data_IF_332224481427
#
_entry.id   IF_332224481427
#
_cell.length_a   1.000
_cell.length_b   1.000
_cell.length_c   1.000
_cell.angle_alpha   90.00
_cell.angle_beta   90.00
_cell.angle_gamma   90.00
#
_symmetry.space_group_name_H-M   'P 1'
#
loop_
_entity.id
_entity.type
_entity.pdbx_description
1 polymer ?
#
# COMPACT_ATOMS: atom_id res chain seq x y z
N UNK A 1 -5.63 12.07 3.68
CA UNK A 1 -4.80 12.10 2.60
C UNK A 1 -3.96 11.13 1.78
N UNK A 2 -4.07 10.66 0.55
CA UNK A 2 -3.45 9.53 -0.69
C UNK A 2 -2.05 9.43 0.14
N UNK A 3 -1.75 8.52 0.42
CA UNK A 3 -0.48 7.68 0.56
C UNK A 3 -0.71 6.25 -0.31
N UNK A 4 0.53 6.38 -1.14
CA UNK A 4 0.83 4.60 -1.61
C UNK A 4 1.89 4.10 -0.62
N UNK A 5 1.88 2.60 0.03
CA UNK A 5 2.67 2.18 0.76
C UNK A 5 2.58 1.09 0.19
N UNK A 6 4.02 1.12 -0.15
CA UNK A 6 4.78 -0.41 -0.75
C UNK A 6 4.67 -1.54 0.44
N UNK A 7 4.14 -2.46 0.43
CA UNK A 7 4.60 -3.65 1.33
C UNK A 7 4.80 -4.98 0.36
N UNK A 8 6.12 -5.54 1.70
CA UNK A 8 5.44 -7.31 1.12
C UNK A 8 5.20 -8.22 2.15
N UNK A 9 4.56 -9.40 0.97
CA UNK A 9 3.44 -10.24 1.74
C UNK A 9 3.90 -11.06 1.59
N UNK A 10 4.49 -12.64 2.25
CA UNK A 10 4.43 -13.92 1.96
C UNK A 10 5.53 -13.93 0.31
N UNK A 11 6.65 -12.77 0.08
CA UNK A 11 7.74 -13.15 -0.79
C UNK A 11 7.25 -11.89 -1.79
N UNK A 12 5.48 -11.87 -1.55
CA UNK A 12 4.99 -10.93 -2.89
C UNK A 12 5.09 -9.61 -2.63
N UNK A 13 5.41 -8.31 -3.67
CA UNK A 13 6.06 -7.11 -2.99
C UNK A 13 4.51 -6.81 -4.22
N UNK A 14 3.78 -5.64 -3.58
CA UNK A 14 2.84 -4.99 -4.24
C UNK A 14 2.92 -3.44 -3.51
N UNK A 15 1.82 -2.72 -3.45
CA UNK A 15 1.57 -1.30 -3.65
C UNK A 15 -0.20 -1.14 -3.20
N UNK A 16 -0.11 -0.59 -2.06
CA UNK A 16 -1.73 0.33 -1.81
C UNK A 16 -1.83 1.40 -1.86
N UNK A 17 -3.21 2.31 -1.78
CA UNK A 17 -3.09 3.64 -1.68
C UNK A 17 -4.22 3.65 -0.53
N UNK A 18 -3.77 4.47 0.27
CA UNK A 18 -4.42 4.60 1.81
C UNK A 18 -5.24 5.89 2.15
N UNK A 19 -5.94 6.30 2.89
CA UNK A 19 -6.29 7.78 3.00
C UNK A 19 -6.21 8.01 5.17
N UNK A 20 -5.15 8.52 5.05
CA UNK A 20 -4.78 8.54 6.31
C UNK A 20 -4.02 10.27 6.24
N UNK A 21 -3.68 9.98 7.84
CA UNK A 21 -3.33 12.07 8.52
C UNK A 21 -1.87 11.97 7.90
N UNK A 22 -0.90 11.05 7.79
CA UNK A 22 0.41 11.14 7.76
C UNK A 22 0.85 10.04 7.01
N UNK A 23 2.18 9.66 6.88
CA UNK A 23 3.09 8.64 6.96
C UNK A 23 3.07 7.34 7.33
N UNK A 24 2.62 7.50 9.02
CA UNK A 24 2.84 6.85 9.88
C UNK A 24 1.35 6.36 10.02
N UNK A 25 0.42 6.81 9.89
CA UNK A 25 -0.73 6.35 10.34
C UNK A 25 -1.07 6.00 8.54
N UNK A 26 -0.45 5.60 7.85
CA UNK A 26 -1.00 5.10 6.38
C UNK A 26 -0.34 3.50 6.85
N UNK A 27 1.09 3.46 6.97
CA UNK A 27 1.80 2.35 7.67
C UNK A 27 1.17 1.55 8.29
N UNK A 28 0.77 1.98 9.60
CA UNK A 28 -0.31 1.77 10.22
C UNK A 28 -1.28 0.50 9.99
N UNK A 29 -2.01 1.53 9.04
CA UNK A 29 -3.57 1.22 8.80
C UNK A 29 -3.43 -0.19 7.47
N UNK A 30 -2.40 -0.73 7.21
CA UNK A 30 -1.92 -1.50 6.23
C UNK A 30 -1.83 -2.45 7.04
N UNK A 31 -1.11 -2.62 7.78
CA UNK A 31 -0.58 -3.40 9.25
C UNK A 31 -1.52 -4.07 10.13
N UNK A 32 -2.19 -2.82 10.34
CA UNK A 32 -3.98 -3.49 10.97
C UNK A 32 -4.50 -4.57 10.37
N UNK A 33 -4.63 -4.41 8.84
CA UNK A 33 -5.63 -5.28 7.89
C UNK A 33 -4.68 -6.55 7.59
N UNK A 34 -3.14 -6.44 7.51
CA UNK A 34 -2.12 -7.21 7.31
C UNK A 34 -1.23 -7.44 8.09
N UNK A 35 -1.05 -7.87 9.27
CA UNK A 35 -0.24 -7.59 10.46
C UNK A 35 1.27 -8.37 10.02
N UNK A 36 0.87 -9.34 9.28
CA UNK A 36 2.74 -10.13 8.41
C UNK A 36 2.87 -8.98 6.95
N UNK A 37 2.44 -8.00 7.07
CA UNK A 37 3.15 -7.42 5.89
C UNK A 37 4.50 -6.40 6.33
N UNK A 38 5.34 -6.85 5.70
CA UNK A 38 6.57 -5.68 6.05
C UNK A 38 6.08 -4.41 5.24
N UNK A 39 6.12 -3.36 5.54
CA UNK A 39 5.77 -1.87 5.21
C UNK A 39 7.50 -1.91 5.03
N UNK A 40 7.87 -1.50 3.58
CA UNK A 40 8.84 -1.31 2.67
C UNK A 40 9.30 0.61 2.59
N UNK A 41 7.71 0.99 1.87
CA UNK A 41 8.15 2.68 2.14
C UNK A 41 6.28 2.96 2.02
N UNK A 42 6.42 4.60 2.96
CA UNK A 42 4.93 5.12 2.66
C UNK A 42 5.75 6.25 1.76
N UNK A 43 4.87 6.63 0.71
CA UNK A 43 4.70 8.01 -0.16
C UNK A 43 3.47 8.45 -0.01
N UNK A 44 3.71 9.66 -0.63
CA UNK A 44 2.21 10.87 -1.00
C UNK A 44 2.03 9.78 -2.24
N UNK A 45 0.81 9.69 -2.33
CA UNK A 45 0.32 9.56 -3.62
C UNK A 45 0.76 10.59 -5.18
N UNK A 46 0.86 9.70 -5.83
CA UNK A 46 2.19 10.66 -6.80
C UNK A 46 0.62 10.49 -8.43
N UNK A 47 -0.22 11.02 -8.54
CA UNK A 47 -1.19 10.59 -9.36
C UNK A 47 -1.18 10.08 -11.03
N UNK A 48 0.14 10.84 -11.35
CA UNK A 48 0.58 10.79 -12.75
C UNK A 48 1.35 9.17 -12.44
N UNK A 49 2.24 8.94 -11.58
CA UNK A 49 3.57 8.35 -11.43
C UNK A 49 2.13 7.19 -11.68
N UNK A 50 1.51 7.15 -10.17
CA UNK A 50 0.59 5.43 -10.22
C UNK A 50 -0.35 4.98 -11.26
N UNK A 51 -0.85 6.39 -12.27
CA UNK A 51 -1.35 5.69 -12.94
C UNK A 51 -0.85 5.00 -14.18
N UNK A 52 0.28 5.20 -14.48
CA UNK A 52 1.57 4.48 -15.15
C UNK A 52 2.14 3.14 -14.33
N UNK A 53 2.04 3.00 -12.88
CA UNK A 53 2.11 1.86 -12.60
C UNK A 53 1.07 1.35 -11.93
N UNK A 54 -0.38 0.92 -11.89
CA UNK A 54 -1.66 0.46 -11.35
C UNK A 54 -1.36 -0.27 -10.58
N UNK A 55 -1.89 0.34 -9.00
CA UNK A 55 -2.06 -0.71 -7.94
C UNK A 55 -2.47 -2.18 -8.24
N UNK A 56 -2.33 -2.49 -7.91
CA UNK A 56 -3.12 -4.31 -7.72
C UNK A 56 -3.38 -4.08 -6.18
N UNK A 57 -4.98 -3.92 -6.31
CA UNK A 57 -5.35 -3.73 -4.78
C UNK A 57 -5.75 -5.51 -4.03
N UNK A 58 -5.23 -4.81 -2.69
CA UNK A 58 -5.47 -6.14 -1.85
C UNK A 58 -5.98 -7.04 -2.10
N UNK A 59 -6.86 -7.09 -2.90
CA UNK A 59 -8.13 -8.03 -3.51
C UNK A 59 -8.27 -8.48 -5.02
N UNK A 60 -7.59 -9.10 -5.72
CA UNK A 60 -8.35 -10.45 -6.12
C UNK A 60 -7.48 -11.62 -6.07
N UNK A 61 -7.44 -12.41 -5.10
CA UNK A 61 -7.72 -13.57 -5.51
C UNK A 61 -8.27 -14.26 -6.27
N UNK A 62 -7.69 -14.66 -7.55
CA UNK A 62 -8.49 -15.45 -8.73
C UNK A 62 -8.92 -16.36 -8.16
N UNK A 63 -10.10 -17.19 -8.67
CA UNK A 63 -10.76 -18.44 -8.37
C UNK A 63 -9.73 -19.70 -9.18
#
# INVERSE_FOLDING_TARGET
>A
MQFTVGYKLQGKLDHVVVEAEDALDAALKVREQSPAAFIMYVRRRNRRGDARHPVQGLGKQAP
#
